data_IF_699547941534
#
_entry.id   IF_699547941534
#
_cell.length_a   1.000
_cell.length_b   1.000
_cell.length_c   1.000
_cell.angle_alpha   90.00
_cell.angle_beta   90.00
_cell.angle_gamma   90.00
#
_symmetry.space_group_name_H-M   'P 1'
#
loop_
_entity.id
_entity.type
_entity.pdbx_description
1 polymer ?
#
# COMPACT_ATOMS: atom_id res chain seq x y z
N UNK A 1 10.09 -4.79 14.69
CA UNK A 1 9.79 -5.87 15.02
C UNK A 1 7.85 -5.63 14.81
N UNK A 2 7.74 -6.61 13.75
CA UNK A 2 6.24 -6.80 12.75
C UNK A 2 4.93 -6.18 13.48
N UNK A 3 4.18 -5.56 13.37
CA UNK A 3 3.32 -5.07 14.21
C UNK A 3 1.81 -5.92 13.57
N UNK A 4 1.12 -6.56 14.62
CA UNK A 4 -0.22 -6.75 13.95
C UNK A 4 -1.30 -6.95 14.52
N UNK A 5 -2.48 -6.73 14.07
CA UNK A 5 -3.79 -6.64 14.60
C UNK A 5 -4.97 -7.61 14.65
N UNK A 6 -5.02 -8.43 15.94
CA UNK A 6 -6.00 -9.75 15.64
C UNK A 6 -7.69 -9.12 15.79
N UNK A 7 -8.47 -9.45 14.91
CA UNK A 7 -9.96 -9.17 15.11
C UNK A 7 -10.14 -10.65 15.01
N UNK A 8 -11.44 -10.54 15.87
CA UNK A 8 -11.86 -12.07 16.22
C UNK A 8 -12.97 -11.51 17.51
N UNK A 9 -14.08 -12.13 17.32
CA UNK A 9 -15.14 -12.28 18.40
C UNK A 9 -15.17 -12.87 19.45
N UNK A 10 -14.89 -14.09 19.14
CA UNK A 10 -14.69 -15.72 20.05
C UNK A 10 -13.16 -15.48 20.64
N UNK A 11 -13.67 -14.86 22.25
CA UNK A 11 -12.73 -14.93 23.32
C UNK A 11 -11.03 -15.95 23.08
N UNK A 12 -11.49 -17.00 23.24
CA UNK A 12 -11.32 -18.02 23.40
C UNK A 12 -10.15 -18.21 22.04
N UNK A 13 -10.43 -18.17 20.42
CA UNK A 13 -10.16 -18.14 19.33
C UNK A 13 -9.00 -16.96 19.33
N UNK A 14 -9.39 -16.32 19.42
CA UNK A 14 -8.61 -14.77 19.96
C UNK A 14 -7.39 -14.93 20.33
N UNK A 15 -7.44 -15.42 22.07
CA UNK A 15 -6.12 -15.50 22.50
C UNK A 15 -5.24 -16.54 22.17
N UNK A 16 -6.06 -17.83 21.86
CA UNK A 16 -5.26 -18.96 20.59
C UNK A 16 -4.13 -18.39 19.63
N UNK A 17 -4.80 -17.54 18.76
CA UNK A 17 -4.41 -16.73 17.78
C UNK A 17 -3.06 -16.15 18.38
N UNK A 18 -3.21 -15.31 19.65
CA UNK A 18 -2.51 -14.04 19.53
C UNK A 18 -1.55 -14.80 20.38
N UNK A 19 -1.36 -15.85 21.47
CA UNK A 19 -0.51 -16.99 21.64
C UNK A 19 0.39 -17.19 20.85
N UNK A 20 0.23 -17.97 19.77
CA UNK A 20 0.85 -18.91 18.25
C UNK A 20 1.42 -17.34 17.72
N UNK A 21 0.82 -16.29 17.70
CA UNK A 21 1.96 -14.88 17.25
C UNK A 21 3.05 -14.74 18.12
N UNK A 22 2.60 -14.59 19.76
CA UNK A 22 3.51 -13.85 20.65
C UNK A 22 4.45 -14.75 20.65
N UNK A 23 4.23 -16.19 20.45
CA UNK A 23 5.16 -17.12 20.64
C UNK A 23 6.26 -17.28 19.34
N UNK A 24 5.82 -17.04 18.47
CA UNK A 24 6.43 -16.29 17.21
C UNK A 24 7.56 -15.01 16.62
N UNK A 25 7.15 -14.18 17.96
CA UNK A 25 7.78 -13.45 17.97
C UNK A 25 7.41 -12.23 17.03
N UNK A 26 6.13 -12.14 16.65
CA UNK A 26 5.16 -11.02 16.40
C UNK A 26 4.94 -10.00 17.23
N UNK A 27 3.93 -8.78 17.79
CA UNK A 27 4.00 -7.72 18.04
C UNK A 27 2.87 -7.47 17.90
N UNK A 28 1.61 -8.07 18.72
CA UNK A 28 -0.14 -7.70 18.62
C UNK A 28 0.18 -6.72 19.22
N UNK A 29 -0.64 -5.59 18.45
CA UNK A 29 -0.46 -4.38 18.99
C UNK A 29 -2.26 -3.76 19.40
N UNK A 30 -3.21 -4.79 18.63
CA UNK A 30 -4.30 -4.76 19.10
C UNK A 30 -4.75 -5.91 18.96
N UNK A 31 -5.81 -6.19 19.69
CA UNK A 31 -7.20 -7.24 19.64
C UNK A 31 -8.68 -6.84 20.05
N UNK A 32 -9.16 -7.31 19.23
CA UNK A 32 -10.65 -6.37 18.70
C UNK A 32 -11.67 -7.51 18.68
N UNK A 33 -12.89 -7.50 19.22
CA UNK A 33 -13.90 -8.35 18.80
C UNK A 33 -14.55 -7.97 17.38
N UNK A 34 -14.50 -6.79 16.72
CA UNK A 34 -15.78 -6.25 15.70
C UNK A 34 -15.44 -5.82 14.48
N UNK A 35 -15.25 -5.49 13.79
CA UNK A 35 -15.56 -4.46 12.27
C UNK A 35 -15.05 -3.25 12.26
N UNK A 36 -16.41 -2.20 13.64
CA UNK A 36 -15.33 -0.90 13.75
C UNK A 36 -14.53 -0.55 14.77
N UNK A 37 -14.08 -1.42 15.33
CA UNK A 37 -12.84 -1.65 16.42
C UNK A 37 -11.49 -1.97 15.85
N UNK A 38 -12.08 -2.47 14.20
CA UNK A 38 -10.85 -2.80 13.67
C UNK A 38 -10.60 -2.08 13.19
N UNK A 39 -11.46 -0.67 12.74
CA UNK A 39 -11.60 0.14 11.95
C UNK A 39 -10.87 1.30 12.47
N UNK A 40 -10.86 1.43 14.07
CA UNK A 40 -10.49 2.10 15.24
C UNK A 40 -8.89 2.07 15.37
N UNK A 41 -9.08 0.62 15.56
CA UNK A 41 -7.37 0.13 16.05
C UNK A 41 -6.87 0.11 14.60
N UNK A 42 -6.84 -0.21 13.55
CA UNK A 42 -6.12 0.71 12.09
C UNK A 42 -5.80 1.48 11.81
N UNK A 43 -6.71 2.87 12.39
CA UNK A 43 -6.52 4.32 12.08
C UNK A 43 -4.97 4.39 13.16
N UNK A 44 -5.29 4.16 14.36
CA UNK A 44 -4.61 4.33 15.43
C UNK A 44 -3.45 4.20 15.47
N UNK A 45 -2.91 2.62 15.22
CA UNK A 45 -1.68 1.54 15.04
C UNK A 45 -1.06 1.21 14.25
N UNK A 46 -1.74 1.61 12.94
CA UNK A 46 -1.07 1.55 11.53
C UNK A 46 -0.10 -0.15 11.62
N UNK A 47 -0.68 -1.41 11.61
CA UNK A 47 -0.41 -2.32 11.89
C UNK A 47 0.28 -2.92 10.34
N UNK A 48 1.19 -3.52 10.32
CA UNK A 48 1.49 -4.50 9.21
C UNK A 48 1.15 -5.46 8.92
N UNK A 49 0.43 -6.22 9.25
CA UNK A 49 -0.72 -6.98 8.94
C UNK A 49 -2.16 -6.99 9.84
N UNK A 50 -3.27 -7.46 9.69
CA UNK A 50 -4.24 -7.66 10.24
C UNK A 50 -4.90 -9.18 9.80
N UNK A 51 -5.36 -9.48 10.51
CA UNK A 51 -5.54 -11.02 11.01
C UNK A 51 -7.37 -10.67 11.32
N UNK A 52 -8.29 -10.97 10.57
CA UNK A 52 -9.45 -10.76 10.48
C UNK A 52 -10.71 -11.84 10.11
N UNK A 53 -11.17 -12.24 11.47
CA UNK A 53 -12.60 -13.08 11.11
C UNK A 53 -13.78 -12.61 10.66
N UNK A 54 -14.34 -13.09 9.01
CA UNK A 54 -15.20 -12.47 8.04
C UNK A 54 -16.64 -12.16 9.06
N UNK A 55 -17.15 -13.89 10.00
CA UNK A 55 -17.71 -13.23 11.09
C UNK A 55 -18.19 -12.70 12.02
N UNK A 56 -18.62 -11.71 12.26
CA UNK A 56 -18.37 -10.48 13.86
C UNK A 56 -19.83 -9.77 13.99
N UNK A 57 -20.24 -9.48 15.01
CA UNK A 57 -21.19 -8.57 15.53
C UNK A 57 -21.00 -7.42 15.19
N UNK A 58 -22.16 -6.28 14.78
CA UNK A 58 -22.14 -4.92 14.53
C UNK A 58 -21.52 -4.58 12.81
N UNK A 59 -19.98 -5.24 12.35
CA UNK A 59 -19.66 -5.05 10.83
C UNK A 59 -18.81 -6.30 11.32
N UNK A 60 -18.99 -7.23 9.82
CA UNK A 60 -18.55 -8.02 9.18
C UNK A 60 -17.30 -8.09 8.73
N UNK A 61 -16.30 -9.10 8.95
CA UNK A 61 -14.90 -8.63 8.36
C UNK A 61 -14.73 -8.29 6.83
N UNK A 62 -15.87 -8.71 5.97
CA UNK A 62 -16.02 -8.36 4.37
C UNK A 62 -15.50 -7.21 4.20
N UNK A 63 -16.75 -6.23 5.22
CA UNK A 63 -17.06 -4.97 5.02
C UNK A 63 -15.92 -4.26 5.83
N UNK A 64 -15.56 -4.59 6.65
CA UNK A 64 -14.51 -3.86 7.60
C UNK A 64 -13.07 -3.81 6.65
N UNK A 65 -12.49 -5.38 5.96
CA UNK A 65 -11.39 -5.55 5.02
C UNK A 65 -12.08 -4.55 3.82
N UNK A 66 -12.91 -4.55 3.25
CA UNK A 66 -13.58 -3.24 2.06
C UNK A 66 -13.40 -1.61 2.42
N UNK A 67 -13.38 -1.32 3.66
CA UNK A 67 -12.85 -0.34 4.21
C UNK A 67 -11.74 0.30 4.35
N UNK A 68 -11.01 -0.46 5.21
CA UNK A 68 -9.35 -0.21 4.98
C UNK A 68 -8.59 -0.77 3.97
N UNK A 69 -8.82 -1.63 2.97
CA UNK A 69 -8.36 -1.43 2.09
C UNK A 69 -8.05 -0.22 1.09
N UNK A 70 -9.47 0.22 0.98
CA UNK A 70 -9.51 1.46 0.83
C UNK A 70 -9.06 2.83 0.76
N UNK A 71 -8.73 2.61 2.21
CA UNK A 71 -7.91 3.83 3.12
C UNK A 71 -6.57 3.43 3.52
N UNK A 72 -5.97 2.54 3.68
CA UNK A 72 -4.92 1.59 3.67
C UNK A 72 -4.18 0.95 2.90
N UNK A 73 -2.88 0.78 2.56
CA UNK A 73 -2.36 -0.21 1.98
C UNK A 73 -1.81 -1.46 3.01
N UNK A 74 -2.55 -2.21 3.77
CA UNK A 74 -2.32 -3.30 4.42
C UNK A 74 -2.64 -4.28 4.52
N UNK A 75 -1.94 -5.21 4.05
CA UNK A 75 -2.46 -7.43 3.56
C UNK A 75 -3.27 -7.30 4.99
N UNK A 76 -4.41 -8.23 4.36
CA UNK A 76 -5.24 -8.50 5.45
C UNK A 76 -5.65 -10.06 5.00
N UNK A 77 -5.55 -10.94 6.00
CA UNK A 77 -5.69 -12.34 6.29
C UNK A 77 -6.90 -12.41 7.19
N UNK A 78 -7.88 -13.03 5.72
CA UNK A 78 -9.13 -13.40 6.83
C UNK A 78 -9.34 -14.86 7.13
N UNK A 79 -10.03 -14.93 8.37
CA UNK A 79 -10.25 -15.87 9.37
C UNK A 79 -11.79 -16.51 8.95
N UNK A 80 -11.92 -18.03 8.32
CA UNK A 80 -12.90 -18.51 7.61
C UNK A 80 -13.86 -19.61 8.02
N UNK A 81 -14.78 -19.64 8.28
CA UNK A 81 -15.49 -21.02 8.24
C UNK A 81 -15.77 -21.74 7.02
N UNK A 82 -15.67 -23.01 7.15
CA UNK A 82 -15.63 -23.75 5.46
C UNK A 82 -16.83 -23.49 4.76
N UNK A 83 -18.05 -23.36 5.72
CA UNK A 83 -19.02 -23.09 4.87
C UNK A 83 -19.23 -20.86 3.89
N UNK A 84 -18.00 -20.60 4.33
CA UNK A 84 -17.67 -19.44 3.75
C UNK A 84 -16.69 -19.39 2.74
N UNK A 85 -16.17 -19.73 2.26
CA UNK A 85 -15.44 -19.97 0.92
C UNK A 85 -15.49 -19.73 -0.32
N UNK A 86 -17.25 -19.48 -0.56
CA UNK A 86 -17.89 -19.40 -1.63
C UNK A 86 -17.93 -17.55 -1.60
N UNK A 87 -17.98 -17.20 -0.42
CA UNK A 87 -18.55 -15.53 -0.24
C UNK A 87 -16.63 -14.58 -0.46
N UNK A 88 -15.59 -15.17 -0.04
CA UNK A 88 -14.25 -15.22 -0.43
C UNK A 88 -13.53 -14.84 -1.33
N UNK A 89 -14.28 -15.57 -2.64
CA UNK A 89 -13.86 -15.53 -3.96
C UNK A 89 -14.58 -14.42 -4.28
N UNK A 90 -16.02 -13.87 -3.60
CA UNK A 90 -16.32 -12.39 -4.63
C UNK A 90 -16.06 -11.42 -3.70
N UNK A 91 -15.18 -11.80 -2.38
CA UNK A 91 -14.73 -10.96 -1.80
C UNK A 91 -12.78 -10.60 -2.34
N UNK A 92 -12.50 -10.79 -3.02
CA UNK A 92 -11.22 -10.70 -3.84
C UNK A 92 -10.79 -9.39 -4.20
N UNK A 93 -10.56 -8.84 -3.21
CA UNK A 93 -10.31 -7.05 -3.10
C UNK A 93 -8.41 -7.03 -2.78
N UNK A 94 -8.22 -5.55 -3.30
CA UNK A 94 -7.06 -5.28 -3.31
C UNK A 94 -6.71 -5.39 -1.79
N UNK A 95 -5.32 -5.99 -1.38
CA UNK A 95 -4.75 -6.15 -0.55
C UNK A 95 -5.26 -7.59 0.57
N UNK A 96 -6.60 -8.21 0.23
CA UNK A 96 -6.93 -9.58 0.76
C UNK A 96 -5.76 -10.63 0.32
N UNK A 97 -4.89 -10.90 1.22
CA UNK A 97 -3.71 -11.41 0.61
C UNK A 97 -3.80 -13.34 0.78
N UNK A 98 -5.33 -13.93 1.94
CA UNK A 98 -5.29 -14.86 1.60
C UNK A 98 -6.49 -15.22 2.63
N UNK A 99 -6.98 -16.29 2.68
CA UNK A 99 -7.86 -16.84 4.13
C UNK A 99 -7.20 -18.19 4.95
N UNK A 100 -7.30 -18.40 5.98
CA UNK A 100 -7.74 -19.41 7.06
C UNK A 100 -8.50 -19.67 6.86
N UNK A 101 -8.74 -21.28 6.65
CA UNK A 101 -10.02 -22.04 7.47
C UNK A 101 -9.92 -22.22 9.08
N UNK A 102 -10.77 -22.02 9.62
CA UNK A 102 -11.06 -22.68 11.18
C UNK A 102 -11.27 -23.98 11.13
N UNK A 103 -10.66 -24.65 12.34
CA UNK A 103 -10.17 -24.43 13.17
C UNK A 103 -8.44 -23.70 12.81
N UNK A 104 -8.28 -22.83 13.39
CA UNK A 104 -6.82 -22.63 13.29
C UNK A 104 -5.31 -23.09 13.85
N UNK A 105 -4.54 -23.46 13.26
CA UNK A 105 -3.21 -24.20 13.83
C UNK A 105 -1.89 -23.41 13.43
N UNK A 106 -0.96 -23.54 14.29
CA UNK A 106 -0.09 -22.92 14.24
C UNK A 106 0.90 -22.75 12.84
N UNK A 107 0.69 -23.95 12.54
CA UNK A 107 1.30 -24.27 11.16
C UNK A 107 0.38 -24.06 9.93
N UNK A 108 -0.83 -23.67 9.93
CA UNK A 108 -1.36 -22.72 8.80
C UNK A 108 -1.60 -21.30 9.10
N UNK A 109 -1.31 -20.51 10.09
CA UNK A 109 -1.02 -19.23 10.81
C UNK A 109 0.17 -18.60 10.55
N UNK A 110 1.47 -19.02 10.78
CA UNK A 110 2.62 -18.55 10.42
C UNK A 110 3.03 -18.76 8.82
N UNK A 111 3.05 -19.37 8.05
CA UNK A 111 3.08 -19.44 6.80
C UNK A 111 2.35 -18.90 6.33
N UNK A 112 1.05 -18.48 6.73
CA UNK A 112 0.33 -17.88 5.64
C UNK A 112 1.06 -16.13 6.95
N UNK A 113 0.73 -15.85 7.46
CA UNK A 113 1.53 -14.35 7.85
C UNK A 113 2.49 -14.53 7.22
N UNK A 114 3.26 -15.16 7.17
CA UNK A 114 4.99 -14.99 6.60
C UNK A 114 5.15 -14.69 4.95
N UNK A 115 3.77 -15.08 3.88
CA UNK A 115 3.13 -15.22 3.11
C UNK A 115 2.70 -14.22 2.89
N UNK A 116 1.36 -13.72 3.18
CA UNK A 116 1.43 -12.14 3.50
C UNK A 116 2.13 -10.91 3.66
N UNK A 117 2.99 -11.04 4.62
CA UNK A 117 3.84 -9.55 4.68
C UNK A 117 4.83 -10.05 3.43
N UNK A 118 5.55 -11.13 3.07
CA UNK A 118 6.48 -10.89 1.73
C UNK A 118 5.40 -10.56 0.23
N UNK A 119 4.54 -10.60 0.69
CA UNK A 119 3.31 -10.25 -1.00
C UNK A 119 3.13 -8.53 -0.36
N UNK A 120 3.07 -8.15 1.02
CA UNK A 120 2.78 -7.01 0.60
C UNK A 120 4.05 -6.08 0.85
N UNK A 121 5.29 -6.55 1.23
CA UNK A 121 6.71 -6.17 0.65
C UNK A 121 6.94 -6.01 -0.86
N UNK A 122 6.99 -7.28 -1.81
CA UNK A 122 6.97 -6.90 -3.16
C UNK A 122 5.84 -6.15 -3.84
N UNK A 123 5.18 -5.56 -3.18
CA UNK A 123 3.77 -4.79 -3.73
C UNK A 123 4.03 -3.70 -3.67
N UNK A 124 4.77 -3.31 -2.45
CA UNK A 124 5.49 -2.11 -2.15
C UNK A 124 6.56 -1.74 -2.77
N UNK A 125 7.70 -2.68 -3.24
CA UNK A 125 8.93 -2.15 -4.12
C UNK A 125 8.27 -1.76 -5.30
N UNK A 126 7.58 -3.06 -5.98
CA UNK A 126 7.09 -2.84 -7.41
C UNK A 126 5.75 -1.26 -7.16
N UNK A 127 5.35 -0.65 -6.40
CA UNK A 127 5.07 0.54 -6.72
C UNK A 127 5.80 1.88 -6.25
N UNK A 128 6.85 1.38 -5.82
CA UNK A 128 8.07 2.23 -5.74
C UNK A 128 9.00 2.74 -7.20
N UNK A 129 9.15 1.24 -7.62
CA UNK A 129 9.69 0.88 -8.81
C UNK A 129 9.22 1.99 -10.28
N UNK A 130 7.45 1.68 -10.14
CA UNK A 130 6.40 1.90 -11.10
C UNK A 130 6.53 3.48 -10.97
N UNK A 131 6.56 4.08 -9.65
CA UNK A 131 6.21 5.77 -9.32
C UNK A 131 7.51 6.73 -9.98
N UNK A 132 8.92 5.56 -9.27
CA UNK A 132 10.59 6.13 -9.77
C UNK A 132 10.12 6.57 -11.81
N UNK A 133 10.17 5.09 -12.33
CA UNK A 133 9.93 5.49 -13.22
C UNK A 133 9.23 6.43 -14.24
N UNK A 134 7.64 6.28 -13.56
CA UNK A 134 6.93 7.50 -14.12
C UNK A 134 7.42 8.46 -14.13
N UNK A 135 8.30 9.06 -13.08
CA UNK A 135 8.43 10.47 -12.44
C UNK A 135 9.97 10.44 -13.38
N UNK A 136 10.58 9.71 -13.78
CA UNK A 136 11.87 10.28 -14.46
C UNK A 136 11.17 10.30 -16.20
N UNK A 137 10.33 9.23 -16.08
CA UNK A 137 9.28 9.75 -17.58
C UNK A 137 8.71 10.55 -17.88
N UNK A 138 8.38 11.36 -16.76
CA UNK A 138 7.66 12.92 -17.02
C UNK A 138 8.31 13.90 -16.37
N UNK A 139 9.47 14.10 -15.94
CA UNK A 139 10.92 14.65 -16.06
C UNK A 139 10.84 14.76 -17.49
N UNK A 140 11.51 13.75 -17.97
CA UNK A 140 12.31 13.60 -19.56
C UNK A 140 11.30 14.40 -20.21
N UNK A 141 9.76 14.37 -20.17
CA UNK A 141 8.82 15.20 -21.04
C UNK A 141 8.56 16.59 -20.84
N UNK A 142 8.99 16.79 -19.55
CA UNK A 142 9.00 18.57 -19.73
C UNK A 142 10.03 18.99 -20.19
N UNK A 143 11.42 18.75 -19.76
CA UNK A 143 12.53 19.36 -20.15
C UNK A 143 12.20 19.14 -22.01
N UNK A 144 11.60 17.88 -22.68
CA UNK A 144 11.52 18.13 -24.12
C UNK A 144 10.62 18.85 -24.49
N UNK A 145 9.45 19.03 -23.82
CA UNK A 145 8.49 20.13 -24.05
C UNK A 145 9.41 21.16 -24.16
N UNK A 146 10.02 21.98 -22.70
CA UNK A 146 10.61 22.92 -22.91
C UNK A 146 11.61 23.25 -24.22
N UNK A 147 11.86 22.72 -24.21
CA UNK A 147 13.61 22.43 -25.51
C UNK A 147 12.35 23.02 -26.76
N UNK A 148 11.36 22.36 -26.60
CA UNK A 148 10.32 22.57 -28.77
C UNK A 148 10.08 23.97 -27.93
N UNK A 149 10.00 24.41 -26.75
CA UNK A 149 9.01 25.71 -27.38
C UNK A 149 10.29 26.97 -27.01
N UNK A 150 11.15 26.91 -26.62
CA UNK A 150 12.83 27.54 -26.76
C UNK A 150 12.76 27.17 -28.44
N UNK A 151 13.12 26.24 -28.86
CA UNK A 151 13.44 26.31 -30.19
C UNK A 151 12.41 27.20 -31.38
N UNK A 152 10.92 26.87 -30.82
CA UNK A 152 10.16 27.49 -31.86
C UNK A 152 10.26 29.52 -31.19
N UNK A 153 10.30 29.75 -30.41
CA UNK A 153 10.42 31.28 -29.49
C UNK A 153 11.87 32.12 -30.22
N UNK A 154 12.79 31.07 -29.93
CA UNK A 154 14.18 32.02 -29.88
C UNK A 154 14.96 31.57 -31.38
N UNK A 155 14.44 30.66 -32.09
CA UNK A 155 14.57 29.96 -33.03
C UNK A 155 16.12 29.36 -33.15
N UNK A 156 16.35 28.97 -31.67
CA UNK A 156 17.24 27.99 -31.14
C UNK A 156 17.32 26.42 -31.65
N UNK A 157 18.64 26.09 -31.83
CA UNK A 157 18.88 24.35 -32.41
C UNK A 157 18.54 23.94 -30.78
N UNK A 158 18.22 22.63 -30.72
CA UNK A 158 17.73 21.94 -30.14
C UNK A 158 18.88 21.75 -28.50
N UNK A 159 20.49 21.66 -29.42
CA UNK A 159 21.62 21.67 -27.99
C UNK A 159 21.55 22.91 -27.73
N UNK A 160 21.47 24.08 -28.34
CA UNK A 160 21.15 25.88 -28.08
C UNK A 160 20.09 25.81 -27.08
N UNK A 161 19.01 25.07 -27.18
CA UNK A 161 17.38 25.29 -26.16
C UNK A 161 17.91 24.27 -25.21
N UNK A 162 19.06 23.17 -25.11
CA UNK A 162 19.01 22.62 -23.60
C UNK A 162 20.25 22.89 -22.80
N UNK A 163 21.03 23.42 -23.71
CA UNK A 163 22.16 24.04 -23.08
C UNK A 163 21.51 25.67 -21.93
N UNK A 164 20.54 26.49 -21.95
CA UNK A 164 19.94 27.41 -22.17
C UNK A 164 19.66 26.79 -20.97
N UNK A 165 18.40 25.98 -21.25
CA UNK A 165 17.93 25.22 -19.89
C UNK A 165 18.30 24.97 -18.95
N UNK A 166 19.65 24.32 -18.97
CA UNK A 166 20.73 23.50 -17.91
C UNK A 166 20.82 24.98 -17.42
N UNK A 167 21.69 25.86 -17.99
CA UNK A 167 22.06 27.51 -17.41
C UNK A 167 21.41 27.44 -16.59
N UNK A 168 19.88 28.06 -16.49
CA UNK A 168 18.73 28.97 -15.60
C UNK A 168 18.47 27.72 -14.85
N UNK A 169 18.52 26.67 -14.79
CA UNK A 169 18.75 25.29 -13.78
C UNK A 169 20.26 25.29 -12.91
N UNK A 170 21.06 25.44 -13.14
CA UNK A 170 22.37 25.40 -12.48
C UNK A 170 22.02 27.87 -11.84
N UNK A 171 22.06 28.30 -12.64
CA UNK A 171 21.53 29.85 -11.92
C UNK A 171 20.94 29.76 -10.90
N UNK A 172 20.17 29.55 -9.98
CA UNK A 172 18.61 28.89 -10.17
C UNK A 172 18.70 27.77 -8.82
N UNK A 173 20.02 26.96 -9.09
CA UNK A 173 20.11 25.61 -7.99
C UNK A 173 18.69 24.67 -7.80
N UNK A 174 18.29 24.44 -9.23
CA UNK A 174 17.36 24.25 -9.19
C UNK A 174 17.00 22.34 -10.43
N UNK A 175 16.72 21.36 -10.16
CA UNK A 175 16.42 20.17 -10.80
C UNK A 175 16.26 20.98 -12.33
N UNK A 176 16.84 20.86 -13.61
CA UNK A 176 16.31 20.75 -14.67
C UNK A 176 14.54 21.00 -15.46
N UNK A 177 14.22 19.72 -14.86
CA UNK A 177 12.49 19.55 -14.66
C UNK A 177 11.67 20.49 -14.02
N UNK A 178 12.48 21.08 -13.17
CA UNK A 178 11.48 22.29 -12.51
C UNK A 178 11.55 23.21 -13.21
N UNK A 179 13.27 23.78 -14.16
CA UNK A 179 13.27 24.89 -14.32
C UNK A 179 12.17 24.59 -15.91
N UNK A 180 12.15 23.34 -16.53
CA UNK A 180 11.55 23.20 -17.87
C UNK A 180 9.87 23.61 -17.48
N UNK A 181 9.38 23.00 -16.58
CA UNK A 181 7.92 23.37 -16.15
C UNK A 181 7.69 24.69 -16.13
N UNK A 182 8.67 25.63 -14.92
CA UNK A 182 8.38 26.74 -14.93
C UNK A 182 8.10 27.29 -16.49
N UNK A 183 8.95 27.16 -17.73
CA UNK A 183 9.42 27.51 -19.10
C UNK A 183 7.66 27.28 -19.81
N UNK A 184 7.05 25.78 -19.53
CA UNK A 184 5.89 25.68 -20.26
C UNK A 184 5.08 26.79 -19.38
N UNK A 185 4.92 26.65 -18.27
CA UNK A 185 3.64 27.53 -17.88
C UNK A 185 3.99 28.69 -17.96
N UNK A 186 4.94 29.72 -18.05
CA UNK A 186 5.28 31.34 -18.77
C UNK A 186 4.57 31.19 -19.67
N UNK A 187 4.44 30.21 -20.59
CA UNK A 187 4.42 30.35 -21.86
C UNK A 187 2.79 30.16 -22.30
N UNK A 188 2.34 29.46 -21.38
CA UNK A 188 0.87 29.29 -21.72
C UNK A 188 -0.13 30.66 -21.29
#
# INVERSE_FOLDING_TARGET
>A
MTSIIVVEDESIVRMDIVEMLEAANYNVVAEVGNGEKALEATDKFRPDLIIMDIKMPKMDGLKASKIITKKYNIPILLLTAYSHCEYVEEAKQANIVGYIVKPISEAQLLPAVEIAMRQAQNIAELRFEVNHTKKQMNDRKLVEKAKGILMKQLNLTEEAAYQKLRRKSMDKQVGIEIEASKIIEKLR
#
